data_IF_919722887465
#
_entry.id   IF_919722887465
#
_cell.length_a   1.000
_cell.length_b   1.000
_cell.length_c   1.000
_cell.angle_alpha   90.00
_cell.angle_beta   90.00
_cell.angle_gamma   90.00
#
_symmetry.space_group_name_H-M   'P 1'
#
loop_
_entity.id
_entity.type
_entity.pdbx_description
1 polymer ?
#
# COMPACT_ATOMS: atom_id res chain seq x y z
N UNK A 1 -1.12 16.62 5.74
CA UNK A 1 -0.87 16.63 6.98
C UNK A 1 -2.13 16.51 7.54
N UNK A 2 -2.91 17.09 7.51
CA UNK A 2 -4.08 17.13 8.54
C UNK A 2 -5.11 15.85 8.39
N UNK A 3 -5.07 15.34 6.75
CA UNK A 3 -6.06 14.16 6.60
C UNK A 3 -4.89 13.01 7.26
N UNK A 4 -3.93 12.42 7.70
CA UNK A 4 -3.05 11.45 8.35
C UNK A 4 -3.51 11.54 9.78
N UNK A 5 -3.27 13.01 10.29
CA UNK A 5 -3.84 12.93 11.50
C UNK A 5 -5.29 12.56 12.09
N UNK A 6 -6.34 13.57 11.20
CA UNK A 6 -7.62 13.17 11.01
C UNK A 6 -8.10 11.79 11.43
N UNK A 7 -7.37 10.80 10.45
CA UNK A 7 -7.72 9.29 10.45
C UNK A 7 -7.21 8.21 11.52
N UNK A 8 -6.06 9.08 12.11
CA UNK A 8 -5.50 8.60 13.34
C UNK A 8 -6.20 8.57 14.72
N UNK A 9 -6.64 10.33 14.77
CA UNK A 9 -7.64 10.48 15.82
C UNK A 9 -8.93 9.92 15.84
N UNK A 10 -9.62 9.78 13.96
CA UNK A 10 -10.69 8.70 14.54
C UNK A 10 -10.38 7.34 14.95
N UNK A 11 -9.83 6.73 14.92
CA UNK A 11 -9.21 5.45 15.28
C UNK A 11 -8.81 5.44 17.05
N UNK A 12 -7.95 6.39 17.22
CA UNK A 12 -7.48 6.61 18.59
C UNK A 12 -7.27 7.49 18.99
N UNK A 13 -7.51 7.78 20.71
CA UNK A 13 -7.48 8.73 21.39
C UNK A 13 -5.91 9.04 21.26
N UNK A 14 -5.59 9.89 20.33
CA UNK A 14 -3.93 10.61 20.26
C UNK A 14 -3.70 11.77 21.73
N UNK A 15 -2.73 11.63 22.29
CA UNK A 15 -2.13 12.72 22.95
C UNK A 15 -1.76 14.03 22.06
N UNK A 16 -2.03 15.53 22.24
CA UNK A 16 -1.34 16.19 22.04
C UNK A 16 -0.14 15.95 21.43
N UNK A 17 0.63 15.41 22.19
CA UNK A 17 2.53 15.34 22.61
C UNK A 17 2.73 14.58 21.35
N UNK A 18 1.99 13.85 21.10
CA UNK A 18 2.14 12.64 20.38
C UNK A 18 2.00 12.85 18.48
N UNK A 19 0.64 13.55 18.25
CA UNK A 19 0.25 14.31 17.38
C UNK A 19 1.37 15.43 17.12
N UNK A 20 1.75 16.22 17.68
CA UNK A 20 2.70 17.48 17.54
C UNK A 20 4.75 16.29 17.34
N UNK A 21 4.33 15.52 17.88
CA UNK A 21 5.52 14.81 18.00
C UNK A 21 5.61 14.12 16.34
N UNK A 22 4.31 13.18 15.92
CA UNK A 22 4.57 12.98 14.37
C UNK A 22 4.47 13.69 13.43
N UNK A 23 3.63 14.71 13.77
CA UNK A 23 3.38 16.45 12.89
C UNK A 23 4.74 16.60 12.86
N UNK A 24 6.22 16.96 13.34
CA UNK A 24 7.47 17.17 13.41
C UNK A 24 8.05 16.22 12.40
N UNK A 25 7.86 14.71 12.50
CA UNK A 25 9.12 14.16 11.98
C UNK A 25 8.53 13.30 10.22
N UNK A 26 6.95 13.98 10.40
CA UNK A 26 6.78 13.65 9.01
C UNK A 26 7.33 13.99 7.94
N UNK A 27 7.91 13.66 6.60
CA UNK A 27 8.29 14.40 5.48
C UNK A 27 7.34 14.00 4.21
N UNK A 28 7.04 15.18 3.70
CA UNK A 28 5.88 15.51 2.42
C UNK A 28 6.98 14.70 1.37
N UNK A 29 6.50 13.81 0.22
CA UNK A 29 6.68 13.98 -1.09
C UNK A 29 5.69 13.85 -1.79
N UNK A 30 6.20 14.79 -2.95
CA UNK A 30 5.12 14.58 -4.49
C UNK A 30 5.99 14.06 -5.41
N UNK A 31 5.00 12.74 -5.37
CA UNK A 31 5.64 11.90 -6.51
C UNK A 31 4.82 11.74 -7.87
N UNK A 32 5.25 11.92 -9.26
CA UNK A 32 4.21 12.15 -10.28
C UNK A 32 4.08 10.62 -10.94
N UNK A 33 3.07 10.63 -11.95
CA UNK A 33 2.83 9.31 -12.59
C UNK A 33 3.73 8.42 -12.70
N UNK A 34 3.81 6.87 -12.41
CA UNK A 34 4.59 6.11 -13.07
C UNK A 34 6.34 5.91 -12.09
N UNK A 35 6.12 6.94 -11.04
CA UNK A 35 8.03 7.15 -10.62
C UNK A 35 7.92 6.28 -9.63
N UNK A 36 9.00 5.14 -9.88
CA UNK A 36 9.14 3.75 -8.95
C UNK A 36 9.94 4.39 -7.42
N UNK A 37 9.24 3.95 -6.65
CA UNK A 37 10.14 3.94 -5.17
C UNK A 37 10.25 2.58 -4.74
N UNK A 38 11.79 2.40 -4.66
CA UNK A 38 12.55 0.94 -4.47
C UNK A 38 12.76 0.48 -3.17
N UNK A 39 11.74 -0.09 -2.09
CA UNK A 39 11.73 -0.63 -0.94
C UNK A 39 13.34 -1.73 -0.61
N UNK A 40 13.62 -1.36 0.52
CA UNK A 40 13.71 -0.85 1.62
C UNK A 40 13.81 1.28 0.98
N UNK A 41 12.80 1.80 1.41
CA UNK A 41 13.31 3.13 1.01
C UNK A 41 13.91 3.99 2.32
N UNK A 42 15.78 4.64 1.56
CA UNK A 42 16.17 5.60 2.15
C UNK A 42 15.29 6.37 3.11
N UNK A 43 14.13 7.10 2.57
CA UNK A 43 13.31 7.90 3.49
C UNK A 43 12.70 7.38 4.54
N UNK A 44 12.28 6.04 5.03
CA UNK A 44 11.85 5.66 5.91
C UNK A 44 10.81 4.26 5.13
N UNK A 45 10.64 3.13 5.88
CA UNK A 45 10.04 2.25 6.14
C UNK A 45 8.36 2.60 6.28
N UNK A 46 7.83 3.77 7.02
CA UNK A 46 6.65 3.81 7.09
C UNK A 46 6.40 5.00 6.18
N UNK A 47 4.99 4.52 5.73
CA UNK A 47 4.53 5.75 4.67
C UNK A 47 3.37 6.07 4.75
N UNK A 48 2.53 6.99 4.55
CA UNK A 48 0.84 7.15 4.51
C UNK A 48 1.07 7.71 3.53
N UNK A 49 -0.56 7.22 2.78
CA UNK A 49 -0.47 8.10 1.45
C UNK A 49 -1.74 8.79 1.42
N UNK A 50 -1.69 9.96 1.47
CA UNK A 50 -2.22 11.31 1.33
C UNK A 50 -3.16 11.60 0.65
N UNK A 51 -2.71 11.40 -0.79
CA UNK A 51 -3.48 10.63 -1.86
C UNK A 51 -3.14 10.64 -2.88
N UNK A 52 -3.89 9.60 -3.76
CA UNK A 52 -3.12 8.71 -5.25
C UNK A 52 -3.40 7.53 -4.59
N UNK A 53 -2.65 6.72 -5.72
CA UNK A 53 -2.63 5.58 -5.85
C UNK A 53 -1.41 4.81 -6.44
N UNK A 54 -1.22 3.91 -5.75
CA UNK A 54 0.55 2.78 -5.83
C UNK A 54 0.26 1.49 -6.74
N UNK A 55 1.14 0.66 -6.50
CA UNK A 55 1.41 -0.50 -6.74
C UNK A 55 2.22 -0.99 -6.44
N UNK A 56 2.63 -1.83 -5.68
CA UNK A 56 3.86 -2.63 -5.14
C UNK A 56 4.31 -3.89 -5.83
N UNK A 57 5.34 -4.08 -6.36
CA UNK A 57 5.49 -4.84 -7.74
C UNK A 57 6.99 -5.49 -7.38
N UNK A 58 7.43 -6.61 -7.98
CA UNK A 58 8.73 -6.98 -8.22
C UNK A 58 9.01 -7.51 -9.97
N UNK A 59 9.88 -7.45 -10.09
CA UNK A 59 10.43 -7.96 -11.29
C UNK A 59 11.25 -9.31 -11.07
N UNK A 60 10.63 -10.54 -12.35
CA UNK A 60 11.09 -11.58 -12.51
C UNK A 60 12.80 -11.20 -12.89
N UNK A 61 13.56 -11.97 -13.66
CA UNK A 61 15.23 -12.29 -14.28
C UNK A 61 14.43 -12.07 -15.59
N UNK A 62 13.60 -12.79 -15.85
CA UNK A 62 13.42 -12.58 -17.05
C UNK A 62 12.30 -10.72 -17.61
N UNK A 63 12.36 -9.80 -16.63
CA UNK A 63 12.02 -8.89 -16.82
C UNK A 63 10.19 -8.76 -16.79
N UNK A 64 9.43 -9.81 -16.58
CA UNK A 64 8.05 -10.53 -15.96
C UNK A 64 7.87 -9.07 -14.67
N UNK A 65 6.72 -8.38 -14.47
CA UNK A 65 5.98 -7.84 -13.50
C UNK A 65 5.95 -8.33 -12.73
N UNK A 66 5.56 -8.63 -11.39
CA UNK A 66 4.33 -9.38 -10.59
C UNK A 66 3.86 -8.03 -9.34
N UNK A 67 2.50 -7.95 -9.57
CA UNK A 67 2.14 -6.92 -8.67
C UNK A 67 1.42 -7.79 -7.32
N UNK A 68 2.21 -7.20 -6.50
CA UNK A 68 1.60 -8.10 -4.98
C UNK A 68 0.39 -6.99 -4.41
N UNK A 69 0.51 -5.84 -4.66
CA UNK A 69 -0.36 -5.09 -3.63
C UNK A 69 -0.96 -3.59 -4.47
N UNK A 70 -1.78 -3.48 -4.14
CA UNK A 70 -2.04 -1.55 -4.19
C UNK A 70 -2.63 -0.87 -3.32
N UNK A 71 -2.05 0.45 -3.29
CA UNK A 71 -2.08 0.87 -1.86
C UNK A 71 -2.98 2.44 -2.13
N UNK A 72 -3.78 2.96 -1.87
CA UNK A 72 -4.93 4.07 -2.16
C UNK A 72 -4.27 5.05 -0.78
N UNK A 73 -5.09 6.84 -1.02
CA UNK A 73 -5.56 7.16 0.04
C UNK A 73 -5.79 6.80 1.22
N UNK A 74 -4.97 7.04 1.71
CA UNK A 74 -5.77 6.86 3.56
C UNK A 74 -5.16 5.38 4.10
N UNK A 75 -4.17 4.86 3.57
CA UNK A 75 -3.40 4.05 3.89
C UNK A 75 -2.18 3.58 4.48
N UNK A 76 -2.04 3.27 5.19
CA UNK A 76 -0.57 3.49 5.24
C UNK A 76 0.37 2.12 5.37
N UNK A 77 1.62 2.03 4.31
CA UNK A 77 2.34 0.78 4.26
C UNK A 77 3.55 1.35 5.70
N UNK A 78 3.33 -0.13 5.89
CA UNK A 78 4.72 -0.25 6.75
C UNK A 78 5.73 -1.17 5.98
N UNK A 79 6.65 -0.66 5.66
CA UNK A 79 7.90 -1.96 5.33
C UNK A 79 8.42 -2.73 6.09
N UNK A 80 8.42 -3.84 6.22
CA UNK A 80 9.26 -4.65 7.30
C UNK A 80 10.70 -5.82 5.99
N UNK A 81 11.13 -5.34 6.27
CA UNK A 81 12.60 -6.28 5.00
C UNK A 81 12.16 -7.75 6.08
N UNK A 82 12.02 -8.83 4.81
CA UNK A 82 11.91 -9.98 4.52
C UNK A 82 12.86 -10.76 5.48
N UNK A 83 12.61 -11.85 6.27
CA UNK A 83 13.82 -12.65 6.92
C UNK A 83 14.14 -13.64 5.78
N UNK A 84 13.30 -13.66 4.51
CA UNK A 84 14.63 -14.61 3.50
C UNK A 84 14.92 -13.40 2.63
N UNK A 85 15.42 -12.34 2.54
CA UNK A 85 16.17 -11.64 2.02
C UNK A 85 17.33 -11.98 2.02
N UNK A 86 18.40 -12.08 0.76
CA UNK A 86 18.35 -11.75 -0.41
C UNK A 86 17.65 -12.62 -1.00
N UNK A 87 16.85 -13.50 -0.79
CA UNK A 87 16.18 -14.77 -1.81
C UNK A 87 14.97 -14.48 -2.80
N UNK A 88 14.55 -13.21 -2.29
CA UNK A 88 13.14 -12.56 -2.66
C UNK A 88 13.82 -11.33 -3.65
N UNK A 89 13.19 -11.27 -4.72
CA UNK A 89 13.75 -9.82 -5.40
C UNK A 89 13.27 -8.33 -4.73
N UNK A 90 14.08 -7.56 -5.43
CA UNK A 90 13.45 -6.41 -4.60
C UNK A 90 12.38 -5.66 -5.26
N UNK A 91 11.60 -5.63 -4.01
CA UNK A 91 10.07 -4.93 -4.28
C UNK A 91 10.44 -2.91 -4.59
N UNK A 92 9.20 -3.10 -5.65
CA UNK A 92 9.18 -1.53 -5.49
C UNK A 92 7.53 -1.14 -5.24
N UNK A 93 7.60 -0.13 -4.90
CA UNK A 93 6.25 0.95 -5.16
C UNK A 93 6.16 1.82 -6.25
N UNK A 94 5.54 1.58 -7.09
CA UNK A 94 4.64 2.29 -8.28
C UNK A 94 3.68 3.31 -8.32
N UNK A 95 3.95 4.68 -8.34
CA UNK A 95 2.56 5.26 -8.58
C UNK A 95 1.68 5.01 -10.43
N UNK A 96 0.53 5.00 -9.50
CA UNK A 96 -0.41 4.64 -10.94
C UNK A 96 -0.66 6.26 -11.57
N UNK A 97 -0.95 7.19 -10.44
CA UNK A 97 -1.47 8.77 -10.48
C UNK A 97 -0.70 9.51 -9.80
N UNK A 98 -0.73 10.69 -9.88
CA UNK A 98 -0.56 12.11 -8.98
C UNK A 98 -0.59 11.32 -7.32
N UNK A 99 0.97 11.17 -6.81
CA UNK A 99 0.84 10.52 -5.10
C UNK A 99 1.75 11.58 -4.36
N UNK A 100 0.96 11.91 -3.24
CA UNK A 100 1.60 12.58 -2.11
C UNK A 100 1.42 11.84 -0.77
N UNK A 101 2.67 11.31 -0.55
CA UNK A 101 3.79 10.61 0.69
C UNK A 101 3.75 11.33 1.37
N UNK A 102 3.09 10.96 2.75
CA UNK A 102 4.04 11.28 4.30
C UNK A 102 4.81 10.24 4.30
N UNK A 103 6.13 10.09 4.99
CA UNK A 103 7.33 9.33 5.45
C UNK A 103 7.75 9.84 6.79
N UNK A 104 7.89 8.51 7.68
CA UNK A 104 8.12 8.49 8.59
C UNK A 104 9.62 7.56 8.44
N UNK A 105 11.15 8.20 9.47
CA UNK A 105 12.51 7.43 9.11
C UNK A 105 11.94 6.29 10.04
N UNK A 106 12.83 5.76 9.99
CA UNK A 106 13.25 4.41 10.98
C UNK A 106 13.39 4.83 12.45
N UNK A 107 14.59 5.80 12.59
CA UNK A 107 15.09 6.06 13.60
C UNK A 107 13.72 7.77 14.29
N UNK A 108 13.14 7.61 13.62
CA UNK A 108 11.74 8.87 14.09
C UNK A 108 10.71 7.93 14.72
N UNK A 109 10.41 6.78 13.66
CA UNK A 109 9.85 5.49 14.49
C UNK A 109 10.00 4.89 15.57
N UNK A 110 10.85 4.21 15.54
CA UNK A 110 11.93 4.20 16.90
C UNK A 110 11.33 5.09 18.06
N UNK A 111 12.01 6.37 18.13
CA UNK A 111 11.73 7.48 19.01
C UNK A 111 10.36 7.28 19.35
N UNK A 112 9.05 7.58 18.47
CA UNK A 112 7.99 7.02 19.16
C UNK A 112 7.52 6.51 19.87
N UNK A 113 8.11 5.07 19.30
CA UNK A 113 7.64 4.27 20.12
C UNK A 113 8.29 3.84 20.95
N UNK A 114 9.56 3.97 21.65
CA UNK A 114 9.72 4.17 22.91
C UNK A 114 9.52 5.64 23.84
N UNK A 115 8.66 6.51 23.16
CA UNK A 115 8.43 7.69 24.09
C UNK A 115 6.89 7.47 24.12
N UNK A 116 6.31 7.25 23.17
CA UNK A 116 5.02 7.37 23.00
C UNK A 116 4.07 5.70 23.29
N UNK A 117 3.32 5.34 24.38
CA UNK A 117 3.22 3.66 24.41
C UNK A 117 1.52 3.72 23.93
N UNK A 118 1.17 4.66 23.17
CA UNK A 118 0.01 4.65 22.34
C UNK A 118 0.36 4.14 20.92
N UNK A 119 1.69 4.37 20.62
CA UNK A 119 2.24 3.88 19.13
C UNK A 119 1.89 2.77 19.32
N UNK A 120 2.30 1.50 20.26
CA UNK A 120 1.70 0.00 20.06
C UNK A 120 0.55 -0.46 19.71
N UNK A 121 -0.73 -0.19 20.17
CA UNK A 121 -1.85 -0.23 19.70
C UNK A 121 -2.07 0.25 18.63
N UNK A 122 -1.49 1.26 17.92
CA UNK A 122 -1.67 2.01 16.64
C UNK A 122 -1.00 1.07 15.98
N UNK A 123 0.37 0.71 16.03
CA UNK A 123 0.98 -0.21 15.07
C UNK A 123 0.18 -1.90 15.13
N UNK A 124 -0.05 -1.99 16.15
CA UNK A 124 -0.93 -3.28 15.65
C UNK A 124 -2.33 -3.08 15.20
N UNK A 125 -2.59 -2.36 15.02
CA UNK A 125 -3.69 -2.28 14.50
C UNK A 125 -3.52 -2.09 12.49
N UNK A 126 -2.70 -1.52 12.15
CA UNK A 126 -2.06 -1.65 10.45
C UNK A 126 -1.32 -2.99 10.36
N UNK A 127 -0.99 -3.19 11.81
CA UNK A 127 -0.13 -5.00 11.06
C UNK A 127 -1.57 -5.72 10.64
N UNK A 128 -2.85 -5.80 11.40
CA UNK A 128 -3.68 -6.77 11.81
C UNK A 128 -4.58 -6.14 10.60
N UNK A 129 -4.95 -4.89 9.89
CA UNK A 129 -5.27 -5.02 8.81
C UNK A 129 -3.94 -5.12 7.58
N UNK A 130 -2.93 -5.16 7.58
CA UNK A 130 -2.07 -5.38 6.66
C UNK A 130 -2.36 -7.33 6.16
N UNK A 131 -2.10 -7.84 7.36
CA UNK A 131 -2.55 -9.54 7.73
C UNK A 131 -3.76 -9.35 6.65
N UNK A 132 -4.89 -8.85 7.36
CA UNK A 132 -6.05 -9.57 6.51
C UNK A 132 -6.32 -8.99 5.50
N UNK A 133 -5.86 -7.98 4.36
CA UNK A 133 -5.46 -7.66 3.60
C UNK A 133 -4.34 -8.46 2.85
N UNK A 134 -3.85 -9.21 3.23
CA UNK A 134 -3.00 -10.40 2.61
C UNK A 134 -3.42 -11.33 2.31
N UNK A 135 -4.31 -11.93 3.26
CA UNK A 135 -5.49 -13.19 3.01
C UNK A 135 -6.40 -12.95 2.44
N UNK A 136 -6.82 -12.01 2.01
CA UNK A 136 -8.11 -10.99 0.65
C UNK A 136 -7.05 -11.60 -0.10
N UNK A 137 -6.16 -11.16 -0.94
CA UNK A 137 -5.55 -11.39 -1.76
C UNK A 137 -4.93 -13.22 -2.42
N UNK A 138 -4.62 -13.53 -0.88
CA UNK A 138 -4.31 -14.74 -1.07
C UNK A 138 -5.80 -15.64 -1.26
N UNK A 139 -6.52 -15.40 -0.88
CA UNK A 139 -7.84 -15.94 -1.60
C UNK A 139 -8.39 -15.42 -2.52
N UNK A 140 -8.35 -13.83 -3.46
CA UNK A 140 -8.73 -13.43 -4.77
C UNK A 140 -8.55 -14.48 -5.50
N UNK A 141 -6.49 -14.61 -5.36
CA UNK A 141 -5.97 -15.22 -6.39
C UNK A 141 -6.05 -16.89 -6.31
N UNK A 142 -7.32 -17.41 -5.53
CA UNK A 142 -7.51 -19.26 -5.33
C UNK A 142 -9.06 -18.98 -6.36
N UNK A 143 -9.48 -18.08 -6.52
CA UNK A 143 -11.48 -17.76 -6.87
C UNK A 143 -11.18 -18.24 -8.44
N UNK A 144 -12.15 -18.32 -8.96
CA UNK A 144 -12.48 -18.02 -10.28
C UNK A 144 -12.47 -16.81 -10.84
N UNK A 145 -12.29 -16.32 -12.23
CA UNK A 145 -11.82 -15.00 -12.41
C UNK A 145 -13.07 -14.43 -12.57
N UNK A 146 -14.38 -14.26 -12.59
CA UNK A 146 -15.45 -13.81 -12.44
C UNK A 146 -15.58 -13.33 -10.95
N UNK A 147 -15.11 -14.34 -10.24
CA UNK A 147 -15.69 -13.90 -8.76
C UNK A 147 -14.29 -13.21 -7.68
N UNK A 148 -12.90 -13.54 -8.41
CA UNK A 148 -11.82 -12.98 -8.23
C UNK A 148 -12.07 -11.29 -8.33
N UNK A 149 -13.02 -10.83 -9.73
CA UNK A 149 -13.15 -9.40 -10.33
C UNK A 149 -13.90 -9.23 -9.33
N UNK A 150 -15.48 -9.66 -8.65
CA UNK A 150 -16.02 -9.25 -8.37
C UNK A 150 -15.28 -8.78 -7.07
N UNK A 151 -15.42 -9.70 -6.45
CA UNK A 151 -14.41 -9.57 -5.00
C UNK A 151 -13.39 -7.94 -5.31
N UNK A 152 -12.47 -8.38 -5.91
CA UNK A 152 -11.16 -6.97 -6.63
C UNK A 152 -11.96 -5.63 -6.62
N UNK A 153 -13.26 -5.19 -7.32
CA UNK A 153 -13.84 -4.28 -7.61
C UNK A 153 -14.28 -3.70 -5.89
N UNK A 154 -14.88 -4.50 -5.14
CA UNK A 154 -15.32 -3.86 -4.05
C UNK A 154 -14.10 -3.42 -2.94
N UNK A 155 -12.68 -3.96 -2.92
CA UNK A 155 -11.89 -4.29 -2.05
C UNK A 155 -10.86 -2.76 -2.87
N UNK A 156 -10.66 -2.71 -3.91
CA UNK A 156 -9.67 -2.33 -4.51
C UNK A 156 -10.58 -1.13 -5.85
N UNK A 157 -9.87 0.48 -5.97
CA UNK A 157 -10.75 0.87 -6.88
C UNK A 157 -10.30 0.68 -7.89
N UNK A 158 -10.77 -0.53 -8.84
CA UNK A 158 -10.90 -0.93 -9.91
C UNK A 158 -11.10 -0.06 -11.15
N UNK A 159 -11.75 1.21 -11.46
CA UNK A 159 -12.15 2.26 -12.03
C UNK A 159 -10.75 2.77 -12.31
N UNK A 160 -9.62 3.10 -11.39
CA UNK A 160 -8.33 3.96 -11.74
C UNK A 160 -7.37 2.82 -11.73
N UNK A 161 -7.19 1.80 -11.88
CA UNK A 161 -6.28 0.67 -11.72
C UNK A 161 -6.13 0.88 -13.45
N UNK A 162 -4.91 0.35 -14.15
CA UNK A 162 -4.82 0.00 -15.48
C UNK A 162 -5.49 -1.30 -15.68
N UNK A 163 -6.84 -1.95 -16.20
CA UNK A 163 -6.64 -3.21 -16.86
C UNK A 163 -5.40 -4.47 -16.98
N UNK A 164 -4.32 -4.05 -17.63
CA UNK A 164 -3.20 -5.27 -17.40
C UNK A 164 -2.65 -5.24 -15.94
N UNK A 165 -2.82 -3.70 -15.18
CA UNK A 165 -2.49 -4.25 -13.75
C UNK A 165 -3.19 -5.03 -12.86
N UNK A 166 -4.77 -4.94 -13.04
CA UNK A 166 -5.67 -6.00 -12.16
C UNK A 166 -5.35 -6.94 -13.43
N UNK A 167 -5.04 -7.14 -14.61
CA UNK A 167 -4.44 -8.84 -14.75
C UNK A 167 -3.44 -9.75 -14.48
N UNK A 168 -2.44 -8.65 -14.20
CA UNK A 168 -1.32 -9.01 -13.73
C UNK A 168 -1.14 -9.23 -12.51
N UNK A 169 -2.11 -8.77 -11.64
CA UNK A 169 -2.24 -8.91 -9.98
C UNK A 169 -3.04 -10.04 -9.66
N UNK A 170 -4.31 -10.70 -10.29
CA UNK A 170 -5.15 -11.94 -10.32
C UNK A 170 -3.97 -12.97 -11.40
N UNK A 171 -3.09 -12.58 -11.84
CA UNK A 171 -2.22 -13.45 -12.60
C UNK A 171 -2.86 -14.59 -13.79
N UNK A 172 -3.90 -13.75 -14.76
CA UNK A 172 -4.75 -13.98 -15.80
C UNK A 172 -3.89 -13.03 -17.10
N UNK A 173 -4.53 -13.85 -18.48
CA UNK A 173 -4.09 -12.79 -19.57
C UNK A 173 -4.93 -11.32 -19.28
N UNK A 174 -5.10 -10.18 -19.74
CA UNK A 174 -5.50 -8.60 -19.96
C UNK A 174 -6.58 -8.87 -20.67
N UNK A 175 -6.85 -9.59 -21.74
CA UNK A 175 -7.73 -10.14 -22.78
C UNK A 175 -9.01 -10.34 -21.91
N UNK A 176 -9.08 -11.34 -20.79
CA UNK A 176 -9.55 -12.05 -20.09
C UNK A 176 -10.63 -11.25 -18.92
N UNK A 177 -9.82 -10.21 -18.37
CA UNK A 177 -10.15 -9.25 -17.64
C UNK A 177 -11.30 -7.92 -18.32
N UNK A 178 -10.42 -7.65 -19.22
CA UNK A 178 -11.08 -6.96 -20.65
C UNK A 178 -12.74 -7.43 -20.79
N UNK A 179 -13.13 -8.56 -21.00
CA UNK A 179 -14.18 -9.32 -21.90
C UNK A 179 -15.20 -8.70 -20.24
N UNK A 180 -14.97 -9.47 -19.31
CA UNK A 180 -15.59 -8.98 -17.73
C UNK A 180 -15.99 -7.85 -17.28
N UNK A 181 -14.93 -6.90 -17.71
CA UNK A 181 -15.02 -5.28 -17.59
C UNK A 181 -16.34 -5.16 -18.41
N UNK A 182 -15.64 -5.86 -19.70
CA UNK A 182 -16.94 -5.44 -21.10
C UNK A 182 -18.53 -5.39 -20.60
N UNK A 183 -18.21 -6.96 -20.02
CA UNK A 183 -20.34 -7.54 -19.95
C UNK A 183 -20.78 -6.68 -19.09
N UNK A 184 -20.64 -5.81 -17.83
CA UNK A 184 -20.53 -5.20 -16.82
C UNK A 184 -21.25 -3.56 -17.10
N UNK A 185 -20.84 -3.50 -18.68
CA UNK A 185 -21.51 -1.86 -19.36
C UNK A 185 -22.65 -2.01 -20.06
N UNK A 186 -23.35 -3.28 -20.82
CA UNK A 186 -24.55 -3.97 -21.25
C UNK A 186 -25.64 -4.19 -20.03
#
# INVERSE_FOLDING_TARGET
MQTILDLLSAEFSLSPDFTKAISIHLKEHHLQKGQPLRLPSPSGNVMFVQTGLLKACYFSRNGREYITRFWQQGEIIIFKPSPYEPMLPAEYLITLEHTTLFTLSDKHAGFLLERFPQTYPLLNHFQRKEAATSDLISHLRQLPLEQAYKTFVKHFPAHRIPVKDIACFLGVAAKRVSEIRGQKRT
#
